data_IF_154634915048
#
_entry.id   IF_154634915048
#
_cell.length_a   1.000
_cell.length_b   1.000
_cell.length_c   1.000
_cell.angle_alpha   90.00
_cell.angle_beta   90.00
_cell.angle_gamma   90.00
#
_symmetry.space_group_name_H-M   'P 1'
#
loop_
_entity.id
_entity.type
_entity.pdbx_description
1 polymer ?
#
# COMPACT_ATOMS: atom_id res chain seq x y z
N UNK A 1 50.05 21.95 4.85
CA UNK A 1 49.06 21.37 3.59
C UNK A 1 48.26 20.75 4.68
N UNK A 2 46.75 21.27 4.39
CA UNK A 2 45.27 20.10 4.84
C UNK A 2 45.00 20.30 4.02
N UNK A 3 44.64 18.58 4.23
CA UNK A 3 44.00 17.80 2.11
C UNK A 3 42.86 17.12 3.07
N UNK A 4 41.47 17.78 3.46
CA UNK A 4 40.10 16.82 4.36
C UNK A 4 40.01 16.03 2.65
N UNK A 5 39.55 14.67 3.06
CA UNK A 5 39.04 13.94 2.43
C UNK A 5 37.73 13.48 2.52
N UNK A 6 36.35 13.90 2.68
CA UNK A 6 35.14 13.30 3.27
C UNK A 6 34.68 12.08 2.55
N UNK A 7 34.78 10.90 2.55
CA UNK A 7 34.24 9.90 2.05
C UNK A 7 32.81 9.95 1.95
N UNK A 8 32.70 9.48 0.88
CA UNK A 8 31.11 9.60 0.53
C UNK A 8 31.40 7.85 0.49
N UNK A 9 30.12 7.68 1.53
CA UNK A 9 29.41 6.84 1.97
C UNK A 9 28.31 6.27 0.72
N UNK A 10 28.74 5.45 -0.45
CA UNK A 10 28.17 4.38 -1.25
C UNK A 10 26.98 4.15 -0.38
N UNK A 11 25.47 4.71 -0.90
CA UNK A 11 24.19 4.04 -0.05
C UNK A 11 23.89 2.84 -1.01
N UNK A 12 24.44 1.45 -0.13
CA UNK A 12 24.12 -0.12 -0.88
C UNK A 12 22.68 0.21 -1.47
N UNK A 13 22.59 -0.30 -2.64
CA UNK A 13 20.87 -0.29 -3.17
C UNK A 13 20.48 -1.66 -2.68
N UNK A 14 19.55 -1.86 -2.66
CA UNK A 14 18.88 -3.30 -2.52
C UNK A 14 18.31 -3.72 -3.85
N UNK A 15 18.62 -4.51 -4.48
CA UNK A 15 17.83 -4.83 -5.75
C UNK A 15 16.25 -5.47 -5.68
N UNK A 16 15.64 -5.19 -6.35
CA UNK A 16 13.94 -5.54 -6.48
C UNK A 16 13.02 -6.63 -6.18
N UNK A 17 14.07 -7.57 -6.14
CA UNK A 17 13.34 -9.61 -5.62
C UNK A 17 13.74 -8.87 -3.95
N UNK A 18 15.11 -8.94 -3.50
CA UNK A 18 15.57 -8.82 -2.67
C UNK A 18 14.36 -7.75 -1.27
N UNK A 19 13.88 -6.66 -2.02
CA UNK A 19 13.14 -5.55 -1.71
C UNK A 19 11.61 -6.12 -1.48
N UNK A 20 11.43 -7.09 -2.60
CA UNK A 20 9.88 -7.77 -2.33
C UNK A 20 9.99 -9.21 -1.16
N UNK A 21 11.09 -9.78 -1.46
CA UNK A 21 11.57 -10.89 -0.27
C UNK A 21 11.36 -10.16 1.33
N UNK A 22 11.98 -8.95 1.47
CA UNK A 22 11.78 -8.55 2.91
C UNK A 22 10.59 -8.03 2.88
N UNK A 23 9.48 -7.51 2.21
CA UNK A 23 8.38 -7.20 2.40
C UNK A 23 6.89 -7.97 2.55
N UNK A 24 7.71 -9.62 2.14
CA UNK A 24 6.62 -10.77 1.99
C UNK A 24 7.33 -11.46 3.67
N UNK A 25 8.51 -11.08 3.90
CA UNK A 25 8.74 -11.97 5.24
C UNK A 25 8.32 -11.42 6.42
N UNK A 26 7.68 -9.81 6.05
CA UNK A 26 7.49 -8.82 7.21
C UNK A 26 5.66 -9.10 7.13
N UNK A 27 5.45 -9.22 5.93
CA UNK A 27 4.01 -9.78 6.27
C UNK A 27 3.08 -10.94 6.53
N UNK A 28 4.13 -12.07 6.49
CA UNK A 28 3.97 -13.16 7.30
C UNK A 28 4.25 -13.37 8.61
N UNK A 29 4.80 -12.29 9.05
CA UNK A 29 5.48 -12.26 10.79
C UNK A 29 4.16 -11.48 10.90
N UNK A 30 3.26 -10.94 10.36
CA UNK A 30 2.02 -9.59 10.88
C UNK A 30 2.93 -8.29 10.72
N UNK A 31 1.88 -7.42 11.00
CA UNK A 31 2.14 -5.85 10.71
C UNK A 31 1.71 -4.98 11.66
N UNK A 32 2.56 -4.38 12.53
CA UNK A 32 1.95 -3.56 13.34
C UNK A 32 0.95 -3.89 14.63
N UNK A 33 -0.51 -3.36 14.55
CA UNK A 33 -1.29 -3.61 15.61
C UNK A 33 -2.66 -4.89 14.82
N UNK A 34 -2.16 -5.10 13.27
CA UNK A 34 -2.97 -6.42 12.61
C UNK A 34 -4.30 -6.09 12.04
N UNK A 35 -4.24 -4.87 11.98
CA UNK A 35 -5.49 -3.92 11.21
C UNK A 35 -4.81 -3.36 9.35
N UNK A 36 -3.32 -4.08 9.02
CA UNK A 36 -3.60 -4.20 8.02
C UNK A 36 -2.71 -5.32 7.59
N UNK A 37 -2.71 -6.36 6.34
CA UNK A 37 -2.02 -6.88 6.28
C UNK A 37 -1.67 -7.33 4.77
N UNK A 38 -0.85 -8.09 4.35
CA UNK A 38 -0.56 -8.08 2.63
C UNK A 38 0.38 -9.71 2.42
N UNK A 39 -0.14 -9.75 1.29
CA UNK A 39 0.43 -11.09 0.85
C UNK A 39 0.53 -11.11 -0.25
N UNK A 40 1.50 -12.35 -1.33
CA UNK A 40 1.46 -12.42 -2.51
C UNK A 40 -0.20 -13.14 -3.24
N UNK A 41 -0.72 -12.93 -3.93
CA UNK A 41 -1.71 -13.52 -4.44
C UNK A 41 -2.18 -14.90 -4.90
N UNK A 42 -0.03 -15.13 -5.79
CA UNK A 42 0.07 -16.34 -6.13
C UNK A 42 1.38 -16.45 -5.42
N UNK A 43 1.37 -17.72 -4.76
CA UNK A 43 3.27 -18.12 -4.17
C UNK A 43 4.10 -18.36 -5.15
N UNK A 44 3.33 -19.00 -6.36
CA UNK A 44 4.86 -19.74 -7.63
C UNK A 44 5.07 -18.60 -8.29
N UNK A 45 4.70 -16.91 -8.40
CA UNK A 45 4.67 -15.89 -8.99
C UNK A 45 6.68 -15.56 -9.05
N UNK A 46 7.27 -16.14 -9.02
CA UNK A 46 9.23 -16.20 -8.94
C UNK A 46 8.93 -14.39 -9.28
N UNK A 47 8.41 -13.62 -10.00
CA UNK A 47 8.81 -11.94 -9.62
C UNK A 47 8.04 -11.25 -8.85
N UNK A 48 6.96 -11.71 -8.14
CA UNK A 48 6.26 -11.35 -6.91
C UNK A 48 5.43 -9.92 -7.06
N UNK A 49 4.84 -10.20 -8.27
CA UNK A 49 4.51 -8.95 -8.92
C UNK A 49 2.90 -8.64 -8.00
N UNK A 50 2.03 -9.68 -8.18
CA UNK A 50 0.67 -9.42 -7.51
C UNK A 50 0.66 -10.22 -6.06
N UNK A 51 -0.22 -8.57 -5.38
CA UNK A 51 -0.09 -9.10 -4.00
C UNK A 51 -1.73 -8.43 -3.46
N UNK A 52 -2.60 -9.16 -2.46
CA UNK A 52 -3.37 -8.80 -1.80
C UNK A 52 -3.07 -8.05 -0.93
N UNK A 53 -3.42 -7.00 -0.56
CA UNK A 53 -3.75 -6.13 0.82
C UNK A 53 -4.84 -6.50 1.59
N UNK A 54 -4.98 -6.38 2.90
CA UNK A 54 -6.59 -6.32 3.43
C UNK A 54 -6.42 -4.77 4.52
N UNK A 55 -7.29 -4.07 4.67
CA UNK A 55 -7.62 -3.19 6.13
C UNK A 55 -8.72 -3.81 6.71
N UNK A 56 -8.49 -3.49 7.54
CA UNK A 56 -9.81 -3.41 8.51
C UNK A 56 -10.26 -1.78 9.14
N UNK A 57 -11.05 -1.92 9.12
CA UNK A 57 -12.14 -0.04 8.84
C UNK A 57 -11.42 0.27 10.28
N UNK A 58 -10.86 1.53 10.06
CA UNK A 58 -10.68 1.94 11.76
C UNK A 58 -12.13 2.42 12.16
N UNK A 59 -11.81 2.32 13.90
CA UNK A 59 -13.11 2.74 14.58
C UNK A 59 -13.41 3.82 14.34
N UNK A 60 -14.58 4.50 15.17
CA UNK A 60 -15.60 5.56 14.77
C UNK A 60 -15.46 6.43 13.61
N UNK A 61 -15.46 5.55 12.72
CA UNK A 61 -15.96 5.57 11.21
C UNK A 61 -16.89 5.02 10.83
N UNK A 62 -17.80 5.04 9.68
CA UNK A 62 -18.54 4.22 8.65
C UNK A 62 -17.88 3.02 8.43
N UNK A 63 -16.69 2.60 8.67
CA UNK A 63 -15.85 2.00 7.84
C UNK A 63 -15.67 0.50 8.76
N UNK A 64 -16.12 0.90 10.00
CA UNK A 64 -15.96 0.26 11.58
C UNK A 64 -16.45 -0.98 11.16
N UNK A 65 -15.78 -2.43 11.51
CA UNK A 65 -16.10 -3.82 11.50
C UNK A 65 -16.09 -4.13 10.52
N UNK A 66 -15.79 -3.31 8.86
CA UNK A 66 -15.39 -3.77 7.71
C UNK A 66 -13.97 -4.33 7.33
N UNK A 67 -14.36 -5.24 6.58
CA UNK A 67 -12.86 -5.76 5.77
C UNK A 67 -12.71 -5.37 4.66
N UNK A 68 -11.90 -4.74 3.62
CA UNK A 68 -11.54 -4.01 2.79
C UNK A 68 -9.97 -5.43 1.84
N UNK A 69 -10.77 -5.65 1.10
CA UNK A 69 -9.39 -6.18 0.38
C UNK A 69 -9.13 -5.01 -0.96
N UNK A 70 -7.57 -5.12 -1.25
CA UNK A 70 -6.98 -4.46 -2.28
C UNK A 70 -6.20 -5.25 -2.89
N UNK A 71 -5.80 -5.28 -4.60
CA UNK A 71 -4.53 -5.59 -5.10
C UNK A 71 -3.12 -4.37 -5.22
N UNK A 72 -2.41 -5.34 -4.89
CA UNK A 72 -1.23 -4.31 -5.34
C UNK A 72 -0.58 -5.12 -6.34
N UNK A 73 0.12 -3.99 -7.29
CA UNK A 73 1.00 -4.81 -8.37
C UNK A 73 2.19 -4.13 -8.43
N UNK A 74 3.22 -4.82 -8.39
CA UNK A 74 5.11 -4.07 -8.00
C UNK A 74 5.24 -4.26 -8.80
N UNK A 75 5.48 -3.86 -10.14
CA UNK A 75 5.82 -3.93 -11.46
C UNK A 75 7.70 -4.08 -11.48
N UNK A 76 8.16 -3.91 -12.70
CA UNK A 76 9.29 -4.38 -13.08
C UNK A 76 10.36 -3.37 -12.59
N UNK A 77 9.77 -2.04 -11.99
CA UNK A 77 10.50 -0.79 -11.91
C UNK A 77 10.60 -0.62 -10.15
N UNK A 78 9.56 -1.43 -9.80
CA UNK A 78 9.35 -1.43 -8.18
C UNK A 78 10.72 -1.77 -7.55
N UNK A 79 11.25 -0.63 -6.26
CA UNK A 79 10.09 0.26 -5.52
C UNK A 79 10.74 1.46 -6.01
N UNK A 80 11.45 1.59 -7.59
CA UNK A 80 11.91 2.95 -7.76
C UNK A 80 10.79 4.18 -8.29
N UNK A 81 9.79 2.73 -8.94
CA UNK A 81 7.89 3.52 -8.96
C UNK A 81 7.10 2.98 -7.70
N UNK A 82 5.97 3.49 -7.69
CA UNK A 82 5.01 3.23 -6.74
C UNK A 82 4.30 1.87 -7.79
N UNK A 83 4.32 1.11 -6.73
CA UNK A 83 3.22 -0.13 -7.46
C UNK A 83 1.86 0.52 -7.66
N UNK A 84 1.06 0.27 -8.78
CA UNK A 84 -0.29 0.25 -8.77
C UNK A 84 -1.11 -0.31 -7.55
N UNK A 85 -2.49 0.18 -7.11
CA UNK A 85 -3.11 -0.02 -6.05
C UNK A 85 -4.83 0.07 -6.52
N UNK A 86 -5.49 -0.66 -6.51
CA UNK A 86 -6.85 -1.05 -6.66
C UNK A 86 -7.82 -1.56 -5.71
N UNK A 87 -8.37 -0.96 -5.09
CA UNK A 87 -9.44 -1.97 -4.31
C UNK A 87 -9.79 -2.79 -4.84
N UNK A 88 -10.14 -4.11 -4.45
CA UNK A 88 -11.40 -5.01 -4.97
C UNK A 88 -12.61 -4.91 -4.09
N UNK A 89 -12.96 -4.54 -2.89
CA UNK A 89 -14.17 -4.68 -2.30
C UNK A 89 -14.56 -3.63 -2.45
N UNK A 90 -15.91 -2.82 -2.69
CA UNK A 90 -16.15 -2.10 -3.23
C UNK A 90 -15.94 -0.54 -1.92
N UNK A 91 -16.27 0.29 -2.12
CA UNK A 91 -15.60 1.30 -1.18
C UNK A 91 -15.88 3.04 -1.64
N UNK A 92 -16.00 3.89 -0.93
CA UNK A 92 -16.57 5.16 -1.50
C UNK A 92 -15.64 6.00 -0.40
N UNK A 93 -14.62 6.40 -1.20
CA UNK A 93 -13.24 7.26 -1.05
C UNK A 93 -13.24 8.36 -1.79
N UNK A 94 -12.55 9.66 -1.41
CA UNK A 94 -12.40 10.81 -2.54
C UNK A 94 -11.39 10.46 -3.25
N UNK A 95 -9.99 9.46 -2.78
CA UNK A 95 -9.05 9.05 -3.58
C UNK A 95 -9.23 7.34 -4.41
N UNK A 96 -10.40 6.96 -4.11
CA UNK A 96 -10.71 5.88 -5.08
C UNK A 96 -11.45 6.49 -5.98
N UNK A 97 -11.14 5.64 -7.35
CA UNK A 97 -12.66 5.63 -8.61
C UNK A 97 -13.70 4.79 -8.31
N UNK A 98 -14.43 5.67 -8.40
CA UNK A 98 -16.57 4.86 -8.05
C UNK A 98 -16.45 3.51 -9.23
N UNK A 99 -15.82 3.49 -10.03
CA UNK A 99 -15.82 2.28 -11.22
C UNK A 99 -15.18 1.30 -11.00
N UNK A 100 -13.92 1.53 -11.17
CA UNK A 100 -12.54 0.76 -11.15
C UNK A 100 -12.31 0.67 -9.90
N UNK A 101 -12.35 1.11 -8.51
CA UNK A 101 -11.78 0.93 -7.61
C UNK A 101 -9.98 1.28 -7.52
N UNK A 102 -9.94 1.49 -8.65
CA UNK A 102 -8.24 2.11 -8.78
C UNK A 102 -7.98 3.29 -7.78
N UNK A 103 -7.03 3.50 -6.97
CA UNK A 103 -6.53 4.27 -6.25
C UNK A 103 -5.77 5.66 -7.28
N UNK A 104 -6.57 7.01 -6.78
CA UNK A 104 -6.05 8.02 -7.87
C UNK A 104 -4.32 8.49 -7.28
N UNK A 105 -3.11 8.45 -8.03
CA UNK A 105 -2.39 8.53 -7.58
C UNK A 105 -2.17 10.07 -6.85
N UNK A 106 -2.46 10.79 -7.66
CA UNK A 106 -2.77 12.54 -7.54
C UNK A 106 -3.73 12.77 -6.06
N UNK A 107 -4.71 12.03 -5.67
CA UNK A 107 -5.40 11.88 -5.11
C UNK A 107 -5.36 11.35 -3.24
N UNK A 108 -3.86 10.68 -3.28
CA UNK A 108 -3.58 9.89 -2.65
C UNK A 108 -1.80 10.65 -2.50
N UNK A 109 -1.45 11.57 -1.54
CA UNK A 109 -0.03 11.92 -1.15
C UNK A 109 1.20 10.93 -1.70
N UNK A 110 0.87 9.96 -0.61
CA UNK A 110 2.38 8.58 -0.83
C UNK A 110 2.36 8.45 -1.82
N UNK A 111 1.07 8.31 -2.83
CA UNK A 111 1.74 7.68 -4.32
C UNK A 111 2.01 8.55 -5.49
N UNK A 112 1.68 10.20 -4.80
CA UNK A 112 2.08 11.48 -5.91
C UNK A 112 3.75 11.69 -5.17
N UNK A 113 4.03 11.47 -4.56
CA UNK A 113 5.21 11.54 -3.26
C UNK A 113 5.98 10.09 -3.41
N UNK A 114 6.16 9.37 -4.29
CA UNK A 114 6.55 8.21 -4.24
C UNK A 114 8.00 8.36 -3.73
N UNK A 115 8.46 7.69 -2.59
CA UNK A 115 9.73 7.51 -2.57
C UNK A 115 10.28 6.08 -2.21
N UNK A 116 12.02 5.50 -2.92
CA UNK A 116 11.85 3.87 -2.77
C UNK A 116 12.03 3.68 -0.98
N UNK A 117 11.70 3.88 -0.19
CA UNK A 117 12.06 3.60 1.09
C UNK A 117 10.68 3.11 1.22
N UNK A 118 9.23 4.10 0.92
CA UNK A 118 8.35 3.52 0.72
C UNK A 118 7.42 2.08 0.77
N UNK A 119 6.87 1.48 1.14
CA UNK A 119 6.64 -0.27 1.15
C UNK A 119 4.73 -0.32 0.71
N UNK A 120 4.40 -1.32 0.85
CA UNK A 120 2.73 -1.43 0.72
C UNK A 120 2.31 -1.46 2.08
N UNK A 121 3.70 -1.86 3.08
CA UNK A 121 2.63 -1.15 4.54
C UNK A 121 2.42 0.21 4.76
N UNK A 122 3.29 1.06 4.17
CA UNK A 122 3.01 2.54 4.03
C UNK A 122 1.85 2.81 3.45
N UNK A 123 1.54 2.22 2.02
CA UNK A 123 0.01 2.29 1.62
C UNK A 123 -0.89 2.12 2.56
N UNK A 124 -1.07 1.02 2.72
CA UNK A 124 -2.32 0.19 3.19
C UNK A 124 -2.33 1.24 4.40
N UNK A 125 -1.24 1.67 5.49
CA UNK A 125 -1.59 2.44 6.47
C UNK A 125 -1.96 3.34 6.04
N UNK A 126 -1.98 4.26 5.29
CA UNK A 126 -1.92 5.61 4.76
C UNK A 126 -3.21 5.33 3.97
N UNK A 127 -3.94 4.47 3.23
CA UNK A 127 -5.48 4.37 2.83
C UNK A 127 -6.03 4.46 4.37
N UNK A 128 -5.74 3.29 5.15
CA UNK A 128 -6.55 3.51 6.54
C UNK A 128 -6.94 4.91 7.13
N UNK A 129 -5.38 5.55 7.41
CA UNK A 129 -5.61 6.74 7.50
C UNK A 129 -6.93 8.04 6.95
N UNK A 130 -6.55 7.80 5.44
CA UNK A 130 -7.87 8.40 4.51
C UNK A 130 -9.00 7.91 4.59
N UNK A 131 -9.48 6.93 5.13
CA UNK A 131 -10.55 6.60 5.95
C UNK A 131 -11.09 6.83 7.10
N UNK A 132 -10.06 7.30 8.07
CA UNK A 132 -10.63 8.35 8.70
C UNK A 132 -10.42 9.67 8.65
N UNK A 133 -9.91 10.22 7.96
CA UNK A 133 -10.15 11.64 7.24
C UNK A 133 -11.43 12.48 7.02
N UNK A 134 -11.47 13.73 8.26
CA UNK A 134 -12.89 13.99 7.49
C UNK A 134 -13.66 14.22 6.63
N UNK A 135 -13.34 14.03 5.60
CA UNK A 135 -13.57 13.59 4.09
C UNK A 135 -14.15 12.45 3.67
N UNK A 136 -14.01 11.61 4.48
CA UNK A 136 -14.03 10.19 4.16
C UNK A 136 -15.10 9.37 5.42
N UNK A 137 -14.47 9.75 6.41
CA UNK A 137 -15.15 8.91 7.76
C UNK A 137 -16.51 8.99 7.62
N UNK A 138 -17.14 9.60 6.85
CA UNK A 138 -19.12 9.55 7.36
C UNK A 138 -19.70 9.61 6.06
N UNK A 139 -18.41 8.82 4.97
CA UNK A 139 -19.44 9.28 3.44
C UNK A 139 -20.14 7.85 3.00
N UNK A 140 -21.23 7.69 3.21
CA UNK A 140 -22.23 6.44 2.59
C UNK A 140 -21.45 5.31 1.82
N UNK A 141 -21.09 4.06 2.46
CA UNK A 141 -20.52 3.40 1.71
C UNK A 141 -21.86 2.64 0.88
N UNK A 142 -21.09 1.64 -0.07
CA UNK A 142 -21.45 0.25 -1.05
C UNK A 142 -21.82 -1.24 0.72
N UNK A 143 -22.92 -1.14 0.27
CA UNK A 143 -23.19 -2.91 1.05
C UNK A 143 -21.81 -3.62 1.15
N UNK A 144 -21.90 -4.14 2.17
CA UNK A 144 -20.36 -4.92 2.59
C UNK A 144 -20.50 -6.54 1.58
N UNK A 145 -19.74 -7.08 1.30
CA UNK A 145 -19.43 -7.75 0.21
C UNK A 145 -19.64 -8.05 -1.51
N UNK A 146 -19.51 -6.79 -1.77
CA UNK A 146 -19.46 -6.11 -2.92
C UNK A 146 -18.21 -5.92 -2.98
N UNK A 147 -18.07 -6.20 -4.97
CA UNK A 147 -16.86 -5.54 -5.66
C UNK A 147 -16.68 -4.67 -6.70
N UNK A 148 -15.32 -4.84 -7.20
CA UNK A 148 -15.47 -3.84 -8.44
C UNK A 148 -14.88 -4.77 -9.50
#
# INVERSE_FOLDING_TARGET
MTLGSSGAGSSVVVPRNFRLLEELERGEKGIGDGTVSYGMDDADDIYMRSWTGTIIGPHNTVHEGRIYQLKLFCDKDYPEKPPSVRFHSRINMTCVNHETGMVDPRKFGLLANWQRDYTMENILTQLKKEMAASQNRKLVQPPEGTFF
#
